data_IF_064041995530
#
_entry.id   IF_064041995530
#
_cell.length_a   1.000
_cell.length_b   1.000
_cell.length_c   1.000
_cell.angle_alpha   90.00
_cell.angle_beta   90.00
_cell.angle_gamma   90.00
#
_symmetry.space_group_name_H-M   'P 1'
#
loop_
_entity.id
_entity.type
_entity.pdbx_description
1 polymer ?
#
# COMPACT_ATOMS: atom_id res chain seq x y z
N UNK A 1 -3.97 -0.03 -7.03
CA UNK A 1 -3.62 0.06 -8.22
C UNK A 1 -3.56 1.26 -9.04
N UNK A 2 -5.15 0.89 -9.61
CA UNK A 2 -5.39 1.54 -11.05
C UNK A 2 -5.54 3.21 -10.81
N UNK A 3 -6.21 3.71 -9.53
CA UNK A 3 -6.03 5.63 -9.39
C UNK A 3 -4.44 6.05 -9.69
N UNK A 4 -3.02 5.38 -9.23
CA UNK A 4 -1.77 5.45 -9.19
C UNK A 4 -1.51 5.97 -10.92
N UNK A 5 -1.61 4.71 -11.73
CA UNK A 5 -1.67 4.89 -12.82
C UNK A 5 -2.88 6.28 -13.81
N UNK A 6 -3.71 6.01 -13.80
CA UNK A 6 -4.48 7.08 -14.44
C UNK A 6 -4.04 8.64 -13.97
N UNK A 7 -3.44 8.55 -12.80
CA UNK A 7 -2.98 9.94 -12.24
C UNK A 7 -1.81 10.62 -13.50
N UNK A 8 -1.16 9.09 -13.80
CA UNK A 8 -0.16 9.62 -14.95
C UNK A 8 -0.71 9.30 -16.26
N UNK A 9 -1.22 8.64 -16.73
CA UNK A 9 -1.92 8.32 -18.20
C UNK A 9 -3.15 9.29 -18.30
N UNK A 10 -4.06 9.71 -17.66
CA UNK A 10 -4.75 10.49 -17.81
C UNK A 10 -4.81 11.60 -18.74
N UNK A 11 -5.20 12.01 -19.74
CA UNK A 11 -4.66 13.28 -20.23
C UNK A 11 -4.73 14.61 -19.78
N UNK A 12 -5.11 14.59 -18.56
CA UNK A 12 -4.61 16.47 -18.27
C UNK A 12 -3.18 16.15 -17.36
N UNK A 13 -2.55 15.10 -17.18
CA UNK A 13 -1.27 15.69 -17.18
C UNK A 13 -0.42 16.07 -18.47
N UNK A 14 -1.08 15.36 -19.38
CA UNK A 14 -0.58 15.94 -21.31
C UNK A 14 -0.72 17.14 -21.55
N UNK A 15 -2.07 17.61 -21.27
CA UNK A 15 -2.87 18.75 -20.94
C UNK A 15 -2.59 19.85 -20.28
N UNK A 16 -0.88 20.10 -20.00
CA UNK A 16 -0.06 20.93 -18.69
C UNK A 16 -0.20 22.29 -19.31
N UNK A 17 -1.02 22.71 -20.54
CA UNK A 17 -0.80 24.26 -20.90
C UNK A 17 -2.38 25.49 -20.12
N UNK A 18 -2.82 24.36 -19.63
CA UNK A 18 -3.97 25.27 -19.37
C UNK A 18 -3.54 25.66 -17.30
N UNK A 19 -3.74 26.78 -16.94
CA UNK A 19 -3.15 27.43 -15.87
C UNK A 19 -3.92 26.87 -14.38
N UNK A 20 -4.58 25.92 -14.28
CA UNK A 20 -5.41 25.38 -13.04
C UNK A 20 -4.82 24.42 -12.28
N UNK A 21 -4.34 23.82 -11.97
CA UNK A 21 -3.82 22.23 -11.39
C UNK A 21 -2.67 22.84 -10.59
N UNK A 22 -2.67 22.23 -9.46
CA UNK A 22 -1.23 22.41 -8.78
C UNK A 22 -0.67 21.35 -8.78
N UNK A 23 0.21 20.75 -9.73
CA UNK A 23 1.12 19.85 -9.97
C UNK A 23 1.77 18.92 -8.56
N UNK A 24 2.30 20.31 -7.43
CA UNK A 24 2.73 19.69 -6.84
C UNK A 24 1.40 18.92 -5.77
N UNK A 25 0.77 19.30 -5.36
CA UNK A 25 -0.18 19.24 -4.67
C UNK A 25 -0.70 17.52 -5.07
N UNK A 26 -1.21 16.84 -5.88
CA UNK A 26 -1.80 15.73 -6.82
C UNK A 26 -0.24 14.51 -6.29
N UNK A 27 1.09 14.72 -6.47
CA UNK A 27 1.65 14.27 -6.06
C UNK A 27 2.01 14.14 -4.66
N UNK A 28 2.03 15.09 -3.87
CA UNK A 28 1.71 14.78 -2.58
C UNK A 28 0.55 13.58 -2.20
N UNK A 29 -0.21 14.33 -2.71
CA UNK A 29 -1.25 12.81 -2.50
C UNK A 29 -1.32 11.76 -2.91
N UNK A 30 -0.47 11.60 -3.94
CA UNK A 30 -0.25 9.93 -4.42
C UNK A 30 0.87 9.11 -3.94
N UNK A 31 1.62 9.62 -3.40
CA UNK A 31 2.45 9.69 -2.16
C UNK A 31 1.78 9.49 -0.85
N UNK A 32 1.49 10.24 -0.50
CA UNK A 32 0.37 10.05 1.01
C UNK A 32 -0.34 8.78 0.97
N UNK A 33 -1.33 8.48 -0.59
CA UNK A 33 -2.03 7.31 -0.86
C UNK A 33 -0.90 6.38 -0.79
N UNK A 34 0.40 6.10 -1.30
CA UNK A 34 1.10 5.51 -1.04
C UNK A 34 1.20 4.66 0.03
N UNK A 35 1.78 5.96 0.91
CA UNK A 35 2.01 5.60 2.71
C UNK A 35 0.74 4.89 3.57
N UNK A 36 0.02 5.64 2.85
CA UNK A 36 -1.30 5.18 3.81
C UNK A 36 -2.15 4.26 3.62
N UNK A 37 -1.64 3.77 2.14
CA UNK A 37 -2.16 1.98 1.86
C UNK A 37 -0.84 0.85 2.47
N UNK A 38 0.38 1.67 2.56
CA UNK A 38 1.53 0.43 3.70
C UNK A 38 0.78 0.15 4.68
N UNK A 39 0.82 1.72 5.59
CA UNK A 39 -0.02 1.61 6.98
C UNK A 39 -1.15 0.94 7.25
N UNK A 40 -2.13 1.36 6.22
CA UNK A 40 -3.61 0.40 6.31
C UNK A 40 -3.66 -0.94 6.44
N UNK A 41 -3.12 -1.35 5.53
CA UNK A 41 -3.09 -2.70 5.04
C UNK A 41 -2.14 -3.37 6.47
N UNK A 42 -1.00 -2.84 6.92
CA UNK A 42 -0.66 -3.13 8.29
C UNK A 42 -1.42 -3.01 9.30
N UNK A 43 -1.83 -2.04 9.81
CA UNK A 43 -2.32 -1.75 10.72
C UNK A 43 -3.26 -1.96 10.94
N UNK A 44 -4.22 -1.01 9.97
CA UNK A 44 -5.76 -1.10 9.92
C UNK A 44 -6.58 -2.40 9.55
N UNK A 45 -6.24 -2.83 7.94
CA UNK A 45 -7.04 -4.11 7.42
C UNK A 45 -6.53 -5.21 9.02
N UNK A 46 -5.00 -5.60 9.07
CA UNK A 46 -4.32 -6.27 9.90
C UNK A 46 -5.13 -6.91 11.31
N UNK A 47 -5.16 -5.28 11.79
CA UNK A 47 -5.97 -5.26 13.30
C UNK A 47 -7.11 -5.09 13.26
N UNK A 48 -8.19 -5.39 12.30
CA UNK A 48 -9.18 -5.27 12.05
C UNK A 48 -9.61 -7.19 12.27
N UNK A 49 -8.51 -7.91 10.88
CA UNK A 49 -8.54 -8.77 10.88
C UNK A 49 -8.49 -10.03 11.92
N UNK A 50 -7.34 -9.48 13.37
CA UNK A 50 -7.41 -9.81 15.06
C UNK A 50 -8.45 -9.44 15.45
N UNK A 51 -9.06 -8.40 15.35
CA UNK A 51 -10.28 -8.20 15.92
C UNK A 51 -11.00 -9.05 15.65
N UNK A 52 -11.94 -9.12 14.56
CA UNK A 52 -12.70 -9.86 13.98
C UNK A 52 -12.51 -11.39 14.14
N UNK A 53 -11.66 -11.51 13.73
CA UNK A 53 -10.95 -13.17 14.34
C UNK A 53 -10.96 -13.38 15.81
N UNK A 54 -10.32 -12.82 16.56
CA UNK A 54 -10.46 -12.54 17.59
C UNK A 54 -11.57 -12.48 18.55
N UNK A 55 -12.91 -12.16 18.21
CA UNK A 55 -13.79 -11.97 18.73
C UNK A 55 -14.99 -13.21 18.57
N UNK A 56 -14.59 -14.05 17.54
CA UNK A 56 -15.25 -15.35 17.49
C UNK A 56 -14.14 -16.62 18.13
N UNK A 57 -12.67 -16.03 18.00
CA UNK A 57 -11.92 -16.98 18.30
C UNK A 57 -10.72 -16.76 19.67
N UNK A 58 -11.37 -16.97 20.70
CA UNK A 58 -10.05 -16.77 21.74
C UNK A 58 -8.34 -16.29 21.64
N UNK A 59 -8.22 -17.06 20.42
CA UNK A 59 -6.54 -16.96 19.85
C UNK A 59 -6.75 -18.05 18.34
N UNK A 60 -5.85 -17.44 17.67
CA UNK A 60 -5.66 -17.87 16.05
C UNK A 60 -4.74 -17.66 15.94
N UNK A 61 -4.11 -18.51 15.43
CA UNK A 61 -2.20 -19.18 15.36
C UNK A 61 -1.97 -18.82 14.01
N UNK A 62 -1.10 -18.62 13.68
CA UNK A 62 -0.59 -18.37 12.09
C UNK A 62 1.04 -19.45 11.24
N UNK A 63 1.47 -19.74 10.99
CA UNK A 63 2.57 -20.30 10.86
C UNK A 63 3.69 -19.98 10.47
N UNK A 64 4.85 -19.90 11.69
CA UNK A 64 6.19 -18.78 12.07
C UNK A 64 7.02 -18.56 10.28
N UNK A 65 6.90 -19.82 9.82
CA UNK A 65 7.80 -19.58 8.78
C UNK A 65 7.55 -18.40 7.58
N UNK A 66 5.87 -18.59 7.32
CA UNK A 66 5.44 -17.84 6.17
C UNK A 66 5.38 -16.28 7.41
N UNK A 67 4.76 -16.46 8.47
CA UNK A 67 5.15 -15.01 9.18
C UNK A 67 6.27 -14.44 8.96
N UNK A 68 7.80 -15.01 9.21
CA UNK A 68 8.85 -14.53 9.09
C UNK A 68 9.12 -14.04 7.80
N UNK A 69 8.73 -14.98 7.18
CA UNK A 69 9.40 -14.60 5.38
C UNK A 69 9.11 -13.38 4.73
N UNK A 70 7.27 -13.10 5.32
CA UNK A 70 6.88 -12.07 5.41
C UNK A 70 7.28 -10.51 5.85
N UNK A 71 7.45 -10.51 6.87
CA UNK A 71 8.29 -9.90 8.06
C UNK A 71 9.68 -9.41 7.30
N UNK A 72 10.32 -10.28 7.12
CA UNK A 72 11.84 -9.85 6.66
C UNK A 72 11.68 -9.48 5.24
N UNK A 73 10.93 -9.62 4.35
CA UNK A 73 10.79 -9.01 3.31
C UNK A 73 9.92 -7.42 3.23
N UNK A 74 8.78 -7.49 4.07
CA UNK A 74 8.66 -6.48 4.27
C UNK A 74 9.67 -5.13 5.03
N UNK A 75 10.39 -5.99 6.26
CA UNK A 75 11.52 -4.67 6.76
C UNK A 75 12.31 -4.34 5.41
N UNK A 76 13.07 -5.40 4.80
CA UNK A 76 14.22 -5.04 3.63
C UNK A 76 13.86 -3.90 2.69
N UNK A 77 12.08 -4.07 2.21
CA UNK A 77 11.88 -3.28 0.99
C UNK A 77 11.56 -1.69 1.97
N UNK A 78 11.02 -1.58 2.96
CA UNK A 78 11.30 -0.58 3.62
C UNK A 78 12.11 0.52 3.79
N UNK A 79 13.13 -0.93 4.28
CA UNK A 79 14.54 0.10 4.12
C UNK A 79 14.87 0.57 2.95
N UNK A 80 14.99 -0.22 1.79
CA UNK A 80 15.04 0.43 0.64
C UNK A 80 14.32 1.71 0.37
N UNK A 81 12.55 1.73 0.95
CA UNK A 81 11.67 3.00 0.36
C UNK A 81 12.26 3.94 1.15
N UNK A 82 12.68 4.17 2.77
CA UNK A 82 12.85 5.22 3.60
C UNK A 82 14.66 5.83 3.18
N UNK A 83 15.44 5.04 2.49
CA UNK A 83 16.67 5.96 2.86
C UNK A 83 16.64 7.25 1.60
N UNK A 84 15.97 7.32 0.73
CA UNK A 84 16.15 8.18 -0.08
C UNK A 84 15.45 9.56 0.86
N UNK A 85 14.44 9.40 1.89
CA UNK A 85 13.13 9.98 2.41
C UNK A 85 14.50 10.93 3.85
N UNK A 86 15.43 9.77 4.33
CA UNK A 86 15.68 9.87 5.54
C UNK A 86 17.36 11.32 5.05
N UNK A 87 17.69 10.90 3.98
CA UNK A 87 18.85 11.66 3.10
C UNK A 87 18.50 12.82 3.48
N UNK A 88 17.12 12.92 2.32
CA UNK A 88 16.69 14.44 2.66
C UNK A 88 16.90 15.36 3.90
N UNK A 89 16.44 14.16 4.66
CA UNK A 89 15.25 15.08 5.98
C UNK A 89 16.54 14.98 6.64
N UNK A 90 17.16 14.18 7.10
CA UNK A 90 19.23 14.82 7.76
C UNK A 90 19.81 15.60 7.13
N UNK A 91 19.64 16.40 5.75
CA UNK A 91 20.40 17.54 5.12
C UNK A 91 21.45 17.02 4.59
N UNK A 92 22.08 15.37 4.64
CA UNK A 92 23.17 14.81 4.60
C UNK A 92 23.82 16.37 3.58
N UNK A 93 25.10 16.56 3.67
CA UNK A 93 25.62 17.34 2.90
C UNK A 93 26.43 16.49 1.88
N UNK A 94 25.84 17.79 0.95
CA UNK A 94 25.80 17.15 -0.70
C UNK A 94 24.91 16.75 -1.42
N UNK A 95 23.67 16.45 -0.63
CA UNK A 95 22.54 15.47 -1.14
C UNK A 95 21.34 16.64 -1.48
N UNK A 96 21.71 16.91 -2.48
CA UNK A 96 20.60 17.72 -3.37
C UNK A 96 19.52 17.22 -4.30
N UNK A 97 17.99 18.53 -3.90
CA UNK A 97 17.27 17.78 -4.45
C UNK A 97 17.13 17.20 -5.81
N UNK A 98 17.94 17.23 -6.82
CA UNK A 98 18.26 16.88 -8.55
C UNK A 98 18.85 15.24 -7.95
N UNK A 99 19.70 14.86 -6.99
CA UNK A 99 20.42 13.81 -6.60
C UNK A 99 19.23 12.98 -5.78
N UNK A 100 18.46 13.49 -5.38
CA UNK A 100 16.85 13.10 -5.14
C UNK A 100 16.19 12.13 -5.54
N UNK A 101 16.31 12.78 -6.64
CA UNK A 101 15.46 12.49 -7.95
C UNK A 101 15.76 11.29 -8.62
N UNK A 102 17.57 11.31 -9.07
CA UNK A 102 18.24 10.19 -9.59
C UNK A 102 18.36 8.75 -8.38
N UNK A 103 18.64 8.98 -7.29
CA UNK A 103 18.56 8.64 -6.76
C UNK A 103 17.20 7.42 -6.64
N UNK A 104 16.17 8.26 -6.21
CA UNK A 104 14.77 7.54 -5.81
C UNK A 104 14.47 6.46 -7.34
N UNK A 105 15.06 7.45 -8.61
CA UNK A 105 14.73 6.60 -9.46
C UNK A 105 15.70 4.89 -9.70
N UNK A 106 17.01 5.43 -9.12
CA UNK A 106 18.32 3.82 -8.98
C UNK A 106 16.79 2.87 -8.28
N UNK A 107 16.93 3.40 -7.07
CA UNK A 107 16.20 2.37 -5.79
C UNK A 107 15.02 1.67 -6.50
N UNK A 108 13.94 2.46 -7.53
CA UNK A 108 12.86 2.29 -8.06
C UNK A 108 13.16 1.15 -9.46
N UNK A 109 13.97 0.94 -9.73
CA UNK A 109 14.88 0.07 -10.72
C UNK A 109 15.00 -1.37 -9.78
N UNK A 110 16.05 -1.08 -8.91
CA UNK A 110 16.24 -2.20 -7.60
C UNK A 110 15.13 -2.36 -7.34
N UNK A 111 13.96 -1.84 -6.51
CA UNK A 111 12.85 -2.47 -6.01
C UNK A 111 11.55 -3.22 -7.27
N UNK A 112 11.86 -2.96 -8.22
CA UNK A 112 10.71 -3.75 -9.10
C UNK A 112 12.36 -5.04 -9.92
N UNK A 113 13.24 -5.06 -9.61
CA UNK A 113 13.60 -6.08 -10.28
C UNK A 113 13.43 -7.39 -8.47
N UNK A 114 13.93 -6.61 -7.27
CA UNK A 114 13.30 -7.32 -6.50
C UNK A 114 11.67 -7.98 -6.23
N UNK A 115 10.80 -7.07 -6.94
CA UNK A 115 9.77 -8.18 -6.75
C UNK A 115 9.73 -8.80 -7.61
N UNK A 116 10.29 -9.00 -9.18
CA UNK A 116 10.38 -9.94 -10.29
C UNK A 116 10.85 -11.22 -9.14
N UNK A 117 11.94 -10.92 -9.41
CA UNK A 117 12.79 -12.56 -8.40
C UNK A 117 12.16 -13.00 -7.14
N UNK A 118 10.85 -12.15 -6.62
CA UNK A 118 10.35 -12.35 -5.77
C UNK A 118 8.78 -13.24 -5.93
N UNK A 119 8.07 -12.73 -6.94
CA UNK A 119 7.35 -13.56 -8.23
C UNK A 119 7.96 -14.86 -9.08
N UNK A 120 9.16 -15.21 -9.14
CA UNK A 120 9.76 -15.84 -9.22
C UNK A 120 10.10 -17.00 -8.54
N UNK A 121 10.28 -16.57 -7.12
CA UNK A 121 10.71 -17.32 -6.48
C UNK A 121 8.88 -17.68 -5.46
N UNK A 122 8.14 -17.12 -5.61
CA UNK A 122 7.13 -17.94 -5.30
C UNK A 122 6.23 -18.54 -6.41
N UNK A 123 6.31 -18.35 -7.34
CA UNK A 123 5.79 -19.06 -8.64
C UNK A 123 6.46 -20.11 -9.23
N UNK A 124 8.07 -20.40 -8.98
CA UNK A 124 8.47 -21.37 -9.51
C UNK A 124 8.69 -22.18 -7.90
N UNK A 125 10.00 -21.34 -7.57
CA UNK A 125 10.76 -22.01 -6.52
C UNK A 125 9.83 -22.75 -5.16
N UNK A 126 9.66 -22.14 -4.74
CA UNK A 126 8.40 -22.45 -3.45
C UNK A 126 6.98 -22.14 -3.81
N UNK A 127 6.38 -23.18 -4.94
CA UNK A 127 4.97 -23.38 -5.15
C UNK A 127 4.08 -24.04 -4.02
N UNK A 128 4.97 -24.99 -2.80
CA UNK A 128 4.45 -25.54 -1.92
C UNK A 128 4.25 -24.90 -1.00
N UNK A 129 4.49 -23.14 -0.54
CA UNK A 129 4.26 -22.52 0.23
C UNK A 129 2.92 -21.98 0.55
N UNK A 130 1.78 -21.78 -0.50
CA UNK A 130 0.75 -21.32 -1.21
C UNK A 130 -0.40 -22.32 -1.45
N UNK A 131 -0.37 -23.60 -1.65
CA UNK A 131 -0.99 -24.81 -1.83
C UNK A 131 -2.15 -24.92 -1.19
N UNK A 132 -2.11 -24.38 0.08
CA UNK A 132 -3.17 -25.08 1.03
C UNK A 132 -4.20 -23.58 0.71
N UNK A 133 -3.83 -22.41 0.42
CA UNK A 133 -4.42 -20.95 0.41
C UNK A 133 -5.13 -21.34 -0.90
N UNK A 134 -4.90 -21.93 -2.25
CA UNK A 134 -5.32 -22.27 -3.62
C UNK A 134 -6.72 -22.55 -3.12
N UNK A 135 -6.65 -23.65 -2.32
CA UNK A 135 -7.53 -24.72 -2.55
C UNK A 135 -9.08 -24.44 -1.76
N UNK A 136 -8.82 -23.22 -0.76
CA UNK A 136 -10.16 -22.87 -0.04
C UNK A 136 -10.47 -21.70 -0.98
N UNK A 137 -9.57 -20.81 -1.96
CA UNK A 137 -10.45 -20.08 -2.84
C UNK A 137 -11.05 -20.37 -4.50
N UNK A 138 -10.26 -21.40 -4.58
CA UNK A 138 -10.84 -22.51 -5.69
C UNK A 138 -12.38 -22.67 -5.39
N UNK A 139 -12.97 -23.49 -4.33
CA UNK A 139 -13.94 -23.22 -3.90
C UNK A 139 -15.63 -22.64 -3.89
N UNK A 140 -14.63 -20.94 -4.05
CA UNK A 140 -15.65 -19.82 -3.87
C UNK A 140 -16.01 -19.76 -5.47
N UNK A 141 -15.04 -19.54 -6.46
CA UNK A 141 -15.39 -19.19 -7.97
C UNK A 141 -15.13 -19.98 -8.99
N UNK A 142 -15.51 -20.97 -9.79
CA UNK A 142 -15.52 -21.44 -10.64
C UNK A 142 -15.55 -20.96 -12.02
N UNK A 143 -15.05 -19.99 -12.70
CA UNK A 143 -15.42 -19.16 -13.93
C UNK A 143 -14.51 -20.11 -14.88
N UNK A 144 -14.76 -20.01 -16.44
CA UNK A 144 -13.65 -20.81 -17.51
C UNK A 144 -13.15 -19.58 -17.77
N UNK A 145 -11.88 -19.51 -17.98
CA UNK A 145 -10.77 -18.87 -18.19
C UNK A 145 -11.77 -17.25 -19.10
N UNK A 146 -12.68 -17.49 -20.42
CA UNK A 146 -13.17 -16.51 -21.32
C UNK A 146 -13.85 -15.72 -20.27
N UNK A 147 -14.42 -16.47 -19.66
CA UNK A 147 -15.61 -15.26 -18.20
C UNK A 147 -14.88 -14.64 -17.80
N UNK A 148 -13.79 -14.83 -17.18
CA UNK A 148 -12.28 -14.46 -15.98
C UNK A 148 -12.14 -13.09 -16.88
N UNK A 149 -11.89 -13.52 -17.71
CA UNK A 149 -11.09 -12.24 -18.59
C UNK A 149 -12.02 -11.21 -19.61
N UNK A 150 -13.18 -11.57 -19.48
CA UNK A 150 -14.56 -10.27 -19.77
C UNK A 150 -15.01 -9.60 -18.51
N UNK A 151 -14.63 -10.09 -17.34
CA UNK A 151 -15.20 -9.33 -16.32
C UNK A 151 -13.93 -8.54 -15.62
N UNK A 152 -12.56 -9.15 -15.88
CA UNK A 152 -11.76 -8.39 -15.71
C UNK A 152 -11.30 -7.47 -16.46
N UNK A 153 -11.72 -7.35 -18.00
CA UNK A 153 -11.66 -6.27 -18.68
C UNK A 153 -12.74 -5.40 -18.56
N UNK A 154 -14.51 -5.31 -18.08
CA UNK A 154 -15.41 -4.66 -18.05
C UNK A 154 -14.95 -3.75 -16.46
N UNK A 155 -14.35 -4.99 -15.64
CA UNK A 155 -13.97 -4.12 -14.50
C UNK A 155 -12.91 -2.96 -14.21
N UNK A 156 -12.31 -3.36 -15.21
CA UNK A 156 -11.08 -2.15 -15.66
C UNK A 156 -11.24 -1.20 -16.08
N UNK A 157 -12.55 -1.26 -16.87
CA UNK A 157 -12.94 -0.23 -17.84
C UNK A 157 -13.76 0.69 -16.72
N UNK A 158 -14.60 -0.24 -16.14
CA UNK A 158 -15.65 0.75 -15.30
C UNK A 158 -14.46 1.19 -14.15
N UNK A 159 -13.52 0.76 -13.65
CA UNK A 159 -12.69 1.28 -12.55
C UNK A 159 -12.11 2.66 -13.10
N UNK A 160 -11.57 2.67 -14.44
CA UNK A 160 -10.58 4.15 -15.10
C UNK A 160 -11.62 5.30 -14.81
N UNK A 161 -12.92 4.76 -15.44
CA UNK A 161 -13.95 5.69 -15.33
C UNK A 161 -14.12 6.28 -13.77
N UNK A 162 -14.14 5.52 -12.71
CA UNK A 162 -14.51 6.18 -11.40
C UNK A 162 -13.25 6.65 -10.82
N UNK A 163 -12.13 6.42 -10.95
CA UNK A 163 -10.90 6.79 -10.70
C UNK A 163 -10.54 8.08 -11.62
N UNK A 164 -11.21 8.41 -12.63
CA UNK A 164 -11.31 10.05 -13.39
C UNK A 164 -12.20 11.09 -13.19
N UNK A 165 -13.42 10.35 -12.12
CA UNK A 165 -14.09 11.33 -11.17
C UNK A 165 -13.85 11.98 -9.64
N UNK A 166 -13.17 10.32 -9.18
CA UNK A 166 -12.58 10.82 -8.13
C UNK A 166 -11.07 11.61 -8.34
N UNK A 167 -10.43 11.90 -8.80
CA UNK A 167 -9.10 13.03 -9.01
C UNK A 167 -9.57 14.51 -9.36
N UNK A 168 -10.75 14.02 -10.22
CA UNK A 168 -11.32 15.91 -10.30
C UNK A 168 -12.52 15.74 -9.26
N UNK A 169 -12.33 15.29 -7.99
CA UNK A 169 -13.37 15.65 -7.22
C UNK A 169 -12.48 16.30 -5.84
N UNK A 170 -11.11 15.63 -5.96
CA UNK A 170 -10.25 15.44 -4.79
C UNK A 170 -10.18 17.03 -4.33
N UNK A 171 -9.47 17.75 -5.26
CA UNK A 171 -9.06 19.62 -4.76
C UNK A 171 -10.40 20.23 -4.42
N UNK A 172 -11.41 20.28 -5.37
CA UNK A 172 -12.56 20.39 -4.50
C UNK A 172 -12.76 20.48 -3.44
N UNK A 173 -12.88 19.15 -2.96
CA UNK A 173 -13.13 18.65 -1.75
C UNK A 173 -12.40 18.68 -0.24
N UNK A 174 -10.85 18.78 -0.91
CA UNK A 174 -9.73 19.32 0.09
C UNK A 174 -9.91 21.02 0.19
N UNK A 175 -10.54 21.49 -0.62
CA UNK A 175 -10.96 23.31 -0.70
C UNK A 175 -12.30 23.22 0.43
N UNK A 176 -13.41 22.45 -0.07
CA UNK A 176 -14.29 22.84 1.12
C UNK A 176 -14.31 22.22 2.47
N UNK A 177 -13.76 21.24 2.51
CA UNK A 177 -13.59 20.27 3.82
C UNK A 177 -12.39 21.19 4.54
N UNK A 178 -11.53 21.55 3.98
CA UNK A 178 -10.50 22.26 4.85
C UNK A 178 -9.41 21.20 5.10
N UNK A 179 -8.97 19.92 4.61
CA UNK A 179 -8.24 18.90 5.08
C UNK A 179 -7.17 19.21 4.03
N UNK A 180 -6.26 18.57 4.67
CA UNK A 180 -5.15 18.39 4.18
C UNK A 180 -4.65 17.33 3.37
N UNK A 181 -3.40 17.48 2.03
CA UNK A 181 -2.95 16.52 1.04
C UNK A 181 -2.85 15.22 1.35
N UNK A 182 -2.29 15.40 2.58
CA UNK A 182 -1.32 14.18 3.50
C UNK A 182 -2.91 13.59 4.07
N UNK A 183 -3.57 13.92 4.39
CA UNK A 183 -5.03 13.32 5.19
C UNK A 183 -5.70 11.93 4.33
N UNK A 184 -6.05 13.66 3.07
CA UNK A 184 -6.65 13.05 1.99
C UNK A 184 -6.56 11.64 1.58
N UNK A 185 -5.00 11.83 1.32
CA UNK A 185 -4.15 10.56 0.36
C UNK A 185 -4.26 9.63 1.06
N UNK A 186 -3.14 9.76 2.72
CA UNK A 186 -3.28 8.47 3.70
C UNK A 186 -4.01 7.83 4.31
N UNK A 187 -5.39 8.82 4.15
CA UNK A 187 -6.39 7.86 5.20
C UNK A 187 -7.64 7.24 3.62
N UNK A 188 -8.02 8.81 3.58
CA UNK A 188 -9.51 8.11 2.61
C UNK A 188 -8.91 7.67 1.62
N UNK A 189 -7.97 8.06 0.45
CA UNK A 189 -7.81 7.62 -0.65
C UNK A 189 -7.17 6.01 -0.26
N UNK A 190 -6.17 5.83 0.35
CA UNK A 190 -5.84 4.46 0.39
C UNK A 190 -7.11 3.61 1.09
N UNK A 191 -7.93 3.96 2.26
CA UNK A 191 -8.92 2.98 2.50
C UNK A 191 -9.60 2.70 1.92
N UNK A 192 -10.35 3.24 1.01
CA UNK A 192 -11.19 3.16 -0.02
C UNK A 192 -10.54 2.77 -1.09
N UNK A 193 -9.08 3.01 -1.82
CA UNK A 193 -8.37 2.21 -3.08
C UNK A 193 -8.28 0.66 -2.31
N UNK A 194 -8.10 0.33 -1.03
CA UNK A 194 -7.96 -0.97 -0.61
C UNK A 194 -9.15 -1.62 -0.19
N UNK A 195 -10.46 -1.31 -0.38
CA UNK A 195 -11.39 -1.73 0.40
C UNK A 195 -11.94 -3.02 -0.30
N UNK A 196 -11.79 -3.17 -0.93
CA UNK A 196 -12.23 -5.04 -1.83
C UNK A 196 -11.00 -5.72 -1.17
N UNK A 197 -10.11 -5.41 -1.03
CA UNK A 197 -8.87 -6.55 -0.73
C UNK A 197 -9.04 -6.95 0.80
N UNK A 198 -9.14 -5.43 1.48
CA UNK A 198 -9.40 -5.69 3.10
C UNK A 198 -10.62 -6.68 3.34
N UNK A 199 -11.36 -6.38 2.57
CA UNK A 199 -12.90 -7.11 2.98
C UNK A 199 -12.54 -8.41 2.89
N UNK A 200 -11.62 -8.70 2.27
CA UNK A 200 -11.06 -10.56 2.00
C UNK A 200 -10.81 -10.96 2.88
N UNK A 201 -9.60 -10.13 3.53
CA UNK A 201 -9.04 -10.36 4.63
C UNK A 201 -9.55 -10.56 6.03
N UNK A 202 -10.62 -9.36 5.95
CA UNK A 202 -11.29 -10.30 7.37
C UNK A 202 -12.10 -11.12 7.19
N UNK A 203 -12.40 -11.66 6.21
CA UNK A 203 -13.62 -12.23 5.57
C UNK A 203 -12.74 -13.84 6.03
N UNK A 204 -11.20 -13.98 5.45
CA UNK A 204 -10.51 -15.10 6.04
C UNK A 204 -9.96 -15.63 7.39
N UNK A 205 -10.16 -14.24 8.02
CA UNK A 205 -9.82 -14.31 9.95
C UNK A 205 -10.93 -14.27 10.12
N UNK A 206 -12.46 -14.47 10.43
CA UNK A 206 -13.65 -14.65 10.38
C UNK A 206 -13.87 -15.90 10.16
N UNK A 207 -13.08 -17.03 9.09
CA UNK A 207 -12.99 -18.22 8.58
C UNK A 207 -12.01 -19.05 9.64
N UNK A 208 -11.05 -18.22 10.60
CA UNK A 208 -10.12 -18.98 10.90
C UNK A 208 -9.11 -19.47 10.40
N UNK A 209 -8.72 -18.48 9.47
CA UNK A 209 -7.82 -18.57 8.41
C UNK A 209 -6.70 -17.51 8.45
N UNK A 210 -5.95 -17.51 10.00
CA UNK A 210 -5.36 -16.19 10.01
C UNK A 210 -4.04 -16.02 8.98
N UNK A 211 -3.82 -17.39 8.39
CA UNK A 211 -2.51 -17.97 7.53
C UNK A 211 -3.15 -16.90 6.46
N UNK A 212 -3.58 -16.78 5.86
CA UNK A 212 -4.39 -16.03 4.63
C UNK A 212 -4.62 -14.68 4.77
N UNK A 213 -5.42 -14.31 6.03
CA UNK A 213 -5.70 -12.82 6.49
C UNK A 213 -4.13 -11.99 6.43
N UNK A 214 -3.35 -12.68 6.94
CA UNK A 214 -1.94 -12.19 7.41
C UNK A 214 -1.15 -12.03 5.55
N UNK A 215 -1.35 -13.15 5.03
CA UNK A 215 -0.64 -12.92 4.14
C UNK A 215 -1.29 -12.11 2.99
N UNK A 216 -2.50 -11.94 3.03
CA UNK A 216 -3.19 -10.94 2.14
C UNK A 216 -3.09 -9.68 2.69
N UNK A 217 -2.73 -9.57 3.41
CA UNK A 217 -2.40 -7.88 4.44
C UNK A 217 -1.04 -7.51 4.30
N UNK A 218 0.11 -8.77 4.57
CA UNK A 218 1.41 -7.84 4.21
C UNK A 218 1.76 -8.02 2.79
N UNK A 219 1.25 -9.22 1.82
CA UNK A 219 1.45 -8.83 0.38
C UNK A 219 1.06 -7.76 0.30
N UNK A 220 -0.13 -7.31 0.11
CA UNK A 220 -0.73 -6.35 -0.25
C UNK A 220 0.30 -4.95 -0.29
N UNK A 221 0.45 -4.64 1.30
CA UNK A 221 1.55 -3.80 1.71
C UNK A 221 2.69 -3.56 1.09
N UNK A 222 3.30 -4.64 0.84
CA UNK A 222 4.29 -5.25 0.00
C UNK A 222 4.63 -4.58 -1.39
N UNK A 223 3.67 -5.36 -2.17
CA UNK A 223 3.22 -4.85 -3.52
C UNK A 223 3.20 -3.27 -3.91
N UNK A 224 2.43 -2.89 -2.82
CA UNK A 224 2.69 -1.57 -2.90
C UNK A 224 4.36 -0.52 -3.05
N UNK A 225 4.44 -1.37 -2.00
CA UNK A 225 6.25 -0.62 -1.53
C UNK A 225 7.40 -0.65 -2.61
N UNK A 226 7.17 -2.39 -3.38
CA UNK A 226 7.82 -2.91 -4.54
C UNK A 226 7.72 -2.53 -5.43
N UNK A 227 6.75 -2.73 -6.04
CA UNK A 227 6.09 -2.76 -7.44
C UNK A 227 4.88 -1.30 -7.79
N UNK A 228 4.22 -0.40 -6.75
CA UNK A 228 3.57 0.60 -7.48
C UNK A 228 4.25 1.79 -7.05
N UNK A 229 5.08 2.04 -5.99
CA UNK A 229 5.41 2.85 -5.86
C UNK A 229 6.96 3.82 -6.76
N UNK A 230 7.67 2.40 -7.22
CA UNK A 230 8.91 2.35 -7.85
C UNK A 230 8.11 2.56 -9.11
N UNK A 231 6.85 2.23 -9.71
CA UNK A 231 6.32 2.09 -10.92
C UNK A 231 6.09 3.83 -11.34
N UNK A 232 5.35 4.35 -10.18
CA UNK A 232 5.01 5.75 -10.11
C UNK A 232 6.05 6.65 -10.46
N UNK A 233 7.40 6.42 -9.43
CA UNK A 233 8.60 7.70 -9.72
C UNK A 233 9.20 7.21 -11.70
N UNK A 234 9.39 5.84 -11.95
CA UNK A 234 9.02 5.52 -13.43
C UNK A 234 8.32 6.33 -14.51
N UNK A 235 7.02 5.91 -14.21
CA UNK A 235 6.08 6.90 -14.88
C UNK A 235 6.25 8.48 -14.68
N UNK A 236 6.36 9.08 -13.51
CA UNK A 236 7.34 10.45 -13.37
C UNK A 236 8.14 10.84 -14.48
N UNK A 237 9.20 9.71 -14.47
CA UNK A 237 10.64 10.40 -15.29
C UNK A 237 9.92 9.94 -16.74
N UNK A 238 9.24 9.20 -17.25
CA UNK A 238 8.60 9.00 -18.26
C UNK A 238 7.91 10.30 -19.19
N UNK A 239 6.66 10.86 -17.82
CA UNK A 239 5.86 11.79 -18.58
C UNK A 239 6.66 12.97 -17.94
N UNK A 240 7.49 13.64 -17.72
CA UNK A 240 8.60 14.78 -17.07
C UNK A 240 7.58 15.57 -15.51
N UNK A 241 6.98 14.32 -15.01
CA UNK A 241 6.55 15.09 -13.43
C UNK A 241 7.37 14.08 -12.81
N UNK A 242 7.95 15.34 -11.61
CA UNK A 242 9.10 15.28 -10.60
C UNK A 242 8.37 14.46 -9.72
N UNK A 243 8.08 13.24 -9.90
CA UNK A 243 7.74 11.93 -8.55
C UNK A 243 9.26 11.48 -7.77
N UNK A 244 9.35 11.70 -6.86
CA UNK A 244 10.21 10.49 -6.15
C UNK A 244 10.18 9.59 -4.83
N UNK A 245 10.81 9.70 -4.57
CA UNK A 245 10.73 7.74 -2.99
C UNK A 245 10.84 9.13 -1.86
N UNK A 246 10.88 10.54 -2.00
CA UNK A 246 10.90 11.32 -0.82
C UNK A 246 9.75 11.66 -0.29
N UNK A 247 9.20 11.22 0.97
CA UNK A 247 7.94 11.27 1.62
C UNK A 247 8.44 12.28 2.70
N UNK A 248 7.01 12.61 3.25
CA UNK A 248 7.46 13.68 4.55
C UNK A 248 7.33 12.95 5.52
N UNK A 249 8.62 13.80 6.63
CA UNK A 249 8.82 12.59 7.94
C UNK A 249 7.78 11.97 8.46
N UNK A 250 6.59 12.47 8.86
CA UNK A 250 5.88 11.52 9.83
C UNK A 250 5.16 10.25 8.66
N UNK A 251 5.20 10.53 7.24
CA UNK A 251 4.90 9.18 6.57
C UNK A 251 5.79 8.25 6.70
N UNK A 252 7.50 8.39 6.91
CA UNK A 252 8.75 7.85 7.09
C UNK A 252 8.02 7.17 8.47
N UNK A 253 8.21 7.71 9.66
CA UNK A 253 7.89 7.59 11.17
C UNK A 253 6.61 6.23 11.12
N UNK A 254 5.51 6.59 9.96
CA UNK A 254 3.92 5.86 10.51
C UNK A 254 4.51 4.51 9.89
N UNK A 255 5.79 4.68 8.46
CA UNK A 255 5.64 3.40 7.76
C UNK A 255 6.75 2.61 8.92
N UNK A 256 7.79 3.44 9.48
CA UNK A 256 8.88 2.76 10.01
C UNK A 256 8.53 2.17 11.64
N UNK A 257 7.60 2.89 12.42
CA UNK A 257 6.72 2.06 13.33
C UNK A 257 5.80 1.03 13.01
N UNK A 258 5.18 1.31 11.99
CA UNK A 258 3.90 0.01 11.76
C UNK A 258 4.32 -1.47 11.28
N UNK A 259 6.11 -1.23 10.47
CA UNK A 259 6.52 -2.08 10.14
C UNK A 259 7.44 -2.94 11.66
N UNK A 260 7.63 -2.31 12.05
CA UNK A 260 7.76 -2.41 13.44
C UNK A 260 7.16 -3.08 14.26
N UNK A 261 6.18 -2.65 14.94
CA UNK A 261 5.38 -3.19 15.32
C UNK A 261 4.72 -4.54 14.48
N UNK A 262 4.55 -4.43 13.22
CA UNK A 262 4.10 -5.60 13.05
C UNK A 262 5.03 -7.16 12.93
N UNK A 263 6.27 -6.84 13.01
CA UNK A 263 7.03 -7.65 13.39
C UNK A 263 6.91 -7.85 15.03
N UNK A 264 6.63 -7.11 15.87
CA UNK A 264 6.84 -7.40 17.60
C UNK A 264 5.40 -8.30 17.45
N UNK A 265 3.97 -8.05 16.79
CA UNK A 265 3.25 -8.57 17.01
C UNK A 265 2.88 -9.69 16.29
N UNK A 266 3.76 -9.94 15.73
CA UNK A 266 3.69 -11.76 14.69
C UNK A 266 4.93 -12.48 15.80
N UNK A 267 5.92 -11.99 16.37
CA UNK A 267 6.80 -12.69 16.80
C UNK A 267 6.26 -14.03 17.82
N UNK A 268 5.01 -14.03 18.33
CA UNK A 268 4.40 -15.27 19.18
C UNK A 268 3.74 -15.96 18.18
N UNK A 269 3.38 -15.66 16.93
CA UNK A 269 2.48 -16.76 16.07
C UNK A 269 1.20 -16.94 16.45
N UNK A 270 0.54 -15.91 17.06
CA UNK A 270 -1.10 -16.29 17.63
C UNK A 270 -1.10 -14.97 17.54
N UNK A 271 -2.80 -14.55 17.69
CA UNK A 271 -3.52 -13.32 17.94
C UNK A 271 -4.46 -13.34 18.66
N UNK A 272 -4.62 -12.11 19.38
CA UNK A 272 -6.26 -12.00 19.73
C UNK A 272 -6.61 -11.00 19.35
N UNK A 273 -8.27 -10.69 20.39
CA UNK A 273 -9.07 -9.26 19.62
C UNK A 273 -8.05 -7.94 20.34
N UNK A 274 -7.14 -8.31 21.47
CA UNK A 274 -6.47 -7.48 21.64
C UNK A 274 -5.62 -6.42 21.57
N UNK A 275 -4.80 -7.59 20.53
CA UNK A 275 -3.92 -6.83 19.65
C UNK A 275 -4.63 -6.05 18.54
N UNK A 276 -5.59 -7.05 18.30
CA UNK A 276 -6.61 -6.16 16.53
C UNK A 276 -6.81 -4.46 17.21
N UNK A 277 -7.55 -4.58 18.41
CA UNK A 277 -7.76 -3.04 18.84
C UNK A 277 -6.24 -2.28 19.08
N UNK A 278 -5.31 -2.83 19.52
CA UNK A 278 -4.17 -2.02 19.52
C UNK A 278 -3.88 -1.50 18.16
N UNK A 279 -3.71 -2.45 17.17
CA UNK A 279 -3.17 -2.10 15.86
C UNK A 279 -4.32 -0.96 15.14
N UNK A 280 -5.11 -0.98 15.31
CA UNK A 280 -6.54 -0.08 15.21
C UNK A 280 -6.10 1.50 16.08
N UNK A 281 -6.00 1.01 16.95
CA UNK A 281 -6.05 1.87 18.09
C UNK A 281 -4.68 2.65 17.13
N UNK A 282 -3.30 2.61 17.28
CA UNK A 282 -2.46 2.97 16.49
C UNK A 282 -2.49 4.22 14.84
N UNK A 283 -3.33 2.90 14.40
CA UNK A 283 -3.64 3.51 13.00
C UNK A 283 -4.72 5.12 13.37
N UNK A 284 -5.18 4.92 14.11
CA UNK A 284 -6.34 5.72 14.52
C UNK A 284 -5.42 7.25 14.58
N UNK A 285 -4.12 6.68 15.63
CA UNK A 285 -3.15 8.15 16.37
C UNK A 285 -2.52 8.96 14.63
N UNK A 286 -2.05 7.97 14.13
CA UNK A 286 -1.93 8.47 12.77
C UNK A 286 -2.68 9.18 11.68
N UNK A 287 -3.65 8.66 11.76
CA UNK A 287 -5.31 9.35 10.57
C UNK A 287 -5.49 10.73 11.71
N UNK A 288 -5.42 11.01 13.29
CA UNK A 288 -5.60 12.06 13.62
C UNK A 288 -4.41 13.10 13.47
N UNK A 289 -2.78 12.56 13.47
CA UNK A 289 -1.78 13.28 13.00
C UNK A 289 -1.60 13.13 11.75
N UNK A 290 -2.09 12.58 10.53
CA UNK A 290 -2.99 13.56 9.78
C UNK A 290 -3.39 14.34 9.06
N UNK A 291 -4.35 14.21 10.00
CA UNK A 291 -5.28 15.46 9.56
C UNK A 291 -4.90 17.07 10.08
N UNK A 292 -4.50 16.56 11.12
CA UNK A 292 -3.57 17.95 11.93
C UNK A 292 -2.72 18.36 10.79
N UNK A 293 -2.40 17.90 9.75
CA UNK A 293 -1.11 18.45 9.00
C UNK A 293 -1.77 19.18 7.81
N UNK A 294 -1.41 20.60 7.32
CA UNK A 294 -2.25 21.20 6.35
C UNK A 294 -1.17 20.61 5.33
#
# INVERSE_FOLDING_TARGET
>A
MGWVLECYTGQRCRDTYSHTCNKGGLITIVKASITGSIIGNSLFVLGGAFFFGGIRYKELKFNPNMAMLNNSMMALVISALLIPSILTHLSVEGFTKSMSQSFSLLVSIILIVIYFAGLIFLFRTHRGLFKDTESISHRLVNWGFKKSVIYLVITTAVMIGVVEILINTVEPTLKSLGWGELFMGAVVLALIGNAAENSIALLFAWRKNMDLAFSICINSAQQIAIFVAPLAVIFGFVYGVPMDLNFHLLEVIAISLSTLILVLVTVDHKTNWLEGVQLIGLYLVFAIAFYFIK
#
